data_IF_796416049342
#
_entry.id   IF_796416049342
#
_cell.length_a   1.000
_cell.length_b   1.000
_cell.length_c   1.000
_cell.angle_alpha   90.00
_cell.angle_beta   90.00
_cell.angle_gamma   90.00
#
_symmetry.space_group_name_H-M   'P 1'
#
loop_
_entity.id
_entity.type
_entity.pdbx_description
1 polymer ?
2 non-polymer ?
3 non-polymer ?
4 water ?
#
# COMPACT_ATOMS: atom_id res chain seq x y z
N UNK A 1 -14.36 0.01 -8.70
CA UNK A 1 -13.78 -0.51 -7.45
C UNK A 1 -12.87 -1.71 -7.68
N UNK A 2 -12.16 -2.12 -6.63
CA UNK A 2 -11.37 -3.35 -6.66
C UNK A 2 -12.28 -4.59 -6.78
N UNK A 3 -11.73 -5.66 -7.37
CA UNK A 3 -12.37 -6.97 -7.29
C UNK A 3 -11.98 -7.59 -5.94
N UNK A 4 -12.62 -8.69 -5.59
CA UNK A 4 -12.31 -9.40 -4.37
C UNK A 4 -10.86 -9.85 -4.38
N UNK A 5 -10.37 -10.42 -5.48
CA UNK A 5 -8.98 -10.83 -5.55
C UNK A 5 -7.99 -9.67 -5.39
N UNK A 6 -8.29 -8.53 -5.99
CA UNK A 6 -7.43 -7.34 -5.87
C UNK A 6 -7.39 -6.83 -4.41
N UNK A 7 -8.56 -6.77 -3.77
CA UNK A 7 -8.69 -6.43 -2.35
C UNK A 7 -7.90 -7.39 -1.42
N UNK A 8 -7.99 -8.68 -1.67
CA UNK A 8 -7.19 -9.66 -0.91
C UNK A 8 -5.71 -9.39 -1.05
N UNK A 9 -5.24 -9.21 -2.28
CA UNK A 9 -3.84 -8.85 -2.56
C UNK A 9 -3.39 -7.58 -1.82
N UNK A 10 -4.28 -6.60 -1.80
CA UNK A 10 -4.00 -5.35 -1.09
C UNK A 10 -3.96 -5.56 0.44
N UNK A 11 -4.89 -6.37 0.96
CA UNK A 11 -4.90 -6.70 2.37
C UNK A 11 -3.69 -7.55 2.81
N UNK A 12 -3.22 -8.44 1.95
CA UNK A 12 -2.02 -9.24 2.27
C UNK A 12 -0.75 -8.36 2.35
N UNK A 13 -0.67 -7.37 1.47
CA UNK A 13 0.43 -6.39 1.45
C UNK A 13 0.43 -5.51 2.71
N UNK A 14 -0.75 -5.04 3.12
CA UNK A 14 -0.91 -4.28 4.36
C UNK A 14 -0.45 -5.08 5.56
N UNK A 15 -0.86 -6.35 5.60
CA UNK A 15 -0.51 -7.26 6.69
C UNK A 15 1.00 -7.52 6.69
N UNK A 16 1.58 -7.71 5.51
CA UNK A 16 3.05 -7.87 5.38
C UNK A 16 3.82 -6.65 5.85
N UNK A 17 3.22 -5.48 5.64
CA UNK A 17 3.87 -4.21 6.04
C UNK A 17 3.78 -4.02 7.58
N UNK A 18 2.67 -4.43 8.19
CA UNK A 18 2.41 -4.14 9.59
C UNK A 18 2.76 -5.27 10.55
N UNK A 19 2.50 -6.52 10.18
CA UNK A 19 2.66 -7.63 11.15
C UNK A 19 4.08 -7.81 11.70
N UNK A 20 5.12 -7.58 10.86
CA UNK A 20 6.51 -7.81 11.35
C UNK A 20 6.95 -6.89 12.51
N UNK A 21 6.24 -5.77 12.69
CA UNK A 21 6.56 -4.77 13.71
C UNK A 21 6.09 -5.17 15.10
N UNK A 22 5.22 -6.18 15.17
CA UNK A 22 4.47 -6.46 16.39
C UNK A 22 4.59 -7.93 16.76
N UNK A 23 4.50 -8.20 18.05
CA UNK A 23 4.67 -9.56 18.51
C UNK A 23 3.29 -10.26 18.37
N UNK A 24 2.98 -10.61 17.13
CA UNK A 24 1.75 -11.28 16.79
C UNK A 24 2.13 -12.61 16.13
N UNK A 25 1.21 -13.58 16.10
CA UNK A 25 1.47 -14.87 15.45
C UNK A 25 0.38 -15.20 14.40
N UNK A 26 0.64 -16.21 13.57
CA UNK A 26 -0.21 -16.46 12.41
C UNK A 26 -1.68 -16.74 12.72
N UNK A 27 -1.93 -17.43 13.85
CA UNK A 27 -3.28 -17.86 14.15
C UNK A 27 -4.20 -16.69 14.50
N UNK A 28 -3.76 -15.82 15.37
CA UNK A 28 -4.57 -14.68 15.71
C UNK A 28 -4.75 -13.74 14.48
N UNK A 29 -3.74 -13.65 13.61
CA UNK A 29 -3.88 -12.88 12.35
C UNK A 29 -4.85 -13.53 11.38
N UNK A 30 -4.80 -14.85 11.27
CA UNK A 30 -5.76 -15.56 10.42
C UNK A 30 -7.18 -15.35 10.95
N UNK A 31 -7.30 -15.33 12.28
CA UNK A 31 -8.57 -15.08 12.95
C UNK A 31 -9.18 -13.74 12.53
N UNK A 32 -8.40 -12.66 12.54
CA UNK A 32 -8.98 -11.36 12.16
C UNK A 32 -9.41 -11.30 10.70
N UNK A 33 -8.60 -11.92 9.83
CA UNK A 33 -9.02 -12.09 8.41
C UNK A 33 -10.38 -12.76 8.30
N UNK A 34 -10.66 -13.72 9.19
CA UNK A 34 -11.93 -14.44 9.22
C UNK A 34 -12.96 -13.79 10.18
N UNK A 35 -12.71 -12.56 10.59
CA UNK A 35 -13.66 -11.70 11.32
C UNK A 35 -13.93 -12.26 12.72
N UNK A 36 -12.91 -12.92 13.28
CA UNK A 36 -12.93 -13.39 14.65
C UNK A 36 -11.92 -12.60 15.48
N UNK A 37 -12.45 -11.72 16.33
CA UNK A 37 -11.63 -10.77 17.12
C UNK A 37 -11.79 -11.07 18.61
N UNK A 38 -10.70 -11.43 19.31
CA UNK A 38 -10.76 -11.56 20.77
C UNK A 38 -11.25 -10.29 21.48
N UNK A 39 -11.94 -10.48 22.62
CA UNK A 39 -12.47 -9.40 23.45
C UNK A 39 -11.37 -8.78 24.28
N UNK A 40 -10.32 -9.57 24.53
CA UNK A 40 -9.21 -9.12 25.34
C UNK A 40 -7.85 -9.48 24.75
N UNK A 41 -7.49 -8.86 23.60
CA UNK A 41 -6.22 -9.15 22.94
C UNK A 41 -5.05 -8.56 23.72
N UNK A 42 -3.84 -9.07 23.52
CA UNK A 42 -2.73 -8.33 24.13
C UNK A 42 -2.52 -7.08 23.28
N UNK A 43 -1.77 -6.13 23.83
CA UNK A 43 -1.57 -4.81 23.24
C UNK A 43 -0.95 -4.84 21.84
N UNK A 44 -0.05 -5.81 21.60
CA UNK A 44 0.60 -5.93 20.30
C UNK A 44 -0.40 -6.19 19.19
N UNK A 45 -1.41 -7.01 19.44
CA UNK A 45 -2.50 -7.20 18.46
C UNK A 45 -3.34 -5.95 18.24
N UNK A 46 -3.52 -5.17 19.30
CA UNK A 46 -4.34 -3.95 19.17
C UNK A 46 -3.58 -2.93 18.33
N UNK A 47 -2.26 -2.91 18.47
CA UNK A 47 -1.51 -1.91 17.74
C UNK A 47 -1.27 -2.35 16.29
N UNK A 48 -1.20 -3.67 16.06
CA UNK A 48 -1.24 -4.19 14.71
C UNK A 48 -2.48 -3.61 13.97
N UNK A 49 -3.66 -3.69 14.60
CA UNK A 49 -4.91 -3.17 13.99
C UNK A 49 -4.86 -1.66 13.69
N UNK A 50 -4.33 -0.88 14.63
CA UNK A 50 -4.03 0.51 14.40
C UNK A 50 -3.08 0.79 13.22
N UNK A 51 -1.94 0.10 13.18
CA UNK A 51 -1.03 0.15 12.04
C UNK A 51 -1.78 -0.06 10.71
N UNK A 52 -2.69 -1.05 10.69
CA UNK A 52 -3.50 -1.35 9.53
C UNK A 52 -4.43 -0.20 9.16
N UNK A 53 -5.14 0.36 10.14
CA UNK A 53 -6.14 1.40 9.81
C UNK A 53 -5.43 2.66 9.37
N UNK A 54 -4.25 2.91 9.98
CA UNK A 54 -3.38 4.03 9.60
C UNK A 54 -2.96 3.90 8.15
N UNK A 55 -2.51 2.70 7.80
CA UNK A 55 -2.06 2.35 6.46
C UNK A 55 -3.17 2.52 5.42
N UNK A 56 -4.39 2.17 5.79
CA UNK A 56 -5.57 2.34 4.94
C UNK A 56 -6.07 3.77 4.96
N UNK A 57 -5.28 4.69 5.54
CA UNK A 57 -5.68 6.09 5.72
C UNK A 57 -7.03 6.31 6.38
N UNK A 58 -7.34 5.50 7.39
CA UNK A 58 -8.59 5.65 8.11
C UNK A 58 -8.41 6.30 9.51
N UNK A 59 -7.16 6.46 9.93
CA UNK A 59 -6.80 7.06 11.25
C UNK A 59 -6.44 8.55 11.17
N UNK A 60 -6.73 9.29 12.24
CA UNK A 60 -6.40 10.74 12.31
C UNK A 60 -5.11 11.01 13.08
N UNK A 61 -4.58 12.21 12.93
CA UNK A 61 -3.42 12.66 13.70
C UNK A 61 -3.72 12.64 15.21
N UNK A 62 -4.94 13.02 15.58
CA UNK A 62 -5.46 12.84 16.94
C UNK A 62 -5.43 11.39 17.46
N UNK A 63 -5.19 10.43 16.57
CA UNK A 63 -5.24 9.01 16.92
C UNK A 63 -6.66 8.49 17.03
N UNK A 64 -7.51 8.92 16.08
CA UNK A 64 -8.93 8.57 16.01
C UNK A 64 -9.34 7.99 14.64
N UNK A 65 -10.43 7.24 14.62
CA UNK A 65 -10.89 6.60 13.38
C UNK A 65 -11.77 7.57 12.61
N UNK A 66 -11.37 7.85 11.36
CA UNK A 66 -12.00 8.88 10.55
C UNK A 66 -13.14 8.34 9.71
N UNK A 67 -14.36 8.72 10.11
CA UNK A 67 -15.60 8.33 9.43
C UNK A 67 -15.60 8.71 7.95
N UNK A 68 -15.24 9.96 7.69
CA UNK A 68 -15.32 10.54 6.36
C UNK A 68 -14.40 9.89 5.30
N UNK A 69 -13.12 9.71 5.61
CA UNK A 69 -12.26 9.02 4.65
C UNK A 69 -12.54 7.50 4.55
N UNK A 70 -13.00 6.89 5.64
CA UNK A 70 -13.47 5.50 5.59
C UNK A 70 -14.60 5.33 4.57
N UNK A 71 -15.58 6.24 4.61
CA UNK A 71 -16.70 6.24 3.67
C UNK A 71 -16.24 6.41 2.23
N UNK A 72 -15.34 7.36 2.01
CA UNK A 72 -14.75 7.60 0.70
C UNK A 72 -13.96 6.36 0.21
N UNK A 73 -13.23 5.72 1.12
CA UNK A 73 -12.50 4.46 0.85
C UNK A 73 -13.44 3.36 0.38
N UNK A 74 -14.44 3.09 1.20
CA UNK A 74 -15.45 2.06 0.97
C UNK A 74 -16.15 2.29 -0.38
N UNK A 75 -16.51 3.54 -0.66
CA UNK A 75 -17.22 3.87 -1.89
C UNK A 75 -16.34 3.58 -3.11
N UNK A 76 -15.17 4.21 -3.15
CA UNK A 76 -14.25 4.07 -4.29
C UNK A 76 -13.66 2.66 -4.44
N UNK A 77 -13.39 1.99 -3.32
CA UNK A 77 -12.49 0.83 -3.37
C UNK A 77 -13.09 -0.57 -3.26
N UNK A 78 -14.19 -0.72 -2.52
CA UNK A 78 -14.65 -2.07 -2.17
C UNK A 78 -15.55 -2.73 -3.23
N UNK A 79 -15.37 -4.04 -3.47
CA UNK A 79 -16.23 -4.81 -4.38
C UNK A 79 -17.61 -5.00 -3.77
N UNK A 80 -18.62 -5.40 -4.57
CA UNK A 80 -19.99 -5.45 -4.05
C UNK A 80 -20.13 -6.44 -2.91
N UNK A 81 -19.30 -7.47 -2.91
CA UNK A 81 -19.36 -8.53 -1.90
C UNK A 81 -18.99 -8.02 -0.49
N UNK A 82 -18.25 -6.89 -0.41
CA UNK A 82 -17.83 -6.27 0.86
C UNK A 82 -18.45 -4.90 1.16
N UNK A 83 -18.81 -4.16 0.12
CA UNK A 83 -19.13 -2.73 0.21
C UNK A 83 -20.33 -2.36 1.09
N UNK A 84 -21.41 -3.12 0.97
CA UNK A 84 -22.66 -2.87 1.71
C UNK A 84 -22.51 -3.31 3.18
N UNK A 85 -21.79 -4.40 3.43
CA UNK A 85 -21.48 -4.79 4.80
C UNK A 85 -20.66 -3.68 5.48
N UNK A 86 -19.66 -3.16 4.77
CA UNK A 86 -18.77 -2.12 5.33
C UNK A 86 -19.46 -0.80 5.65
N UNK A 87 -20.31 -0.34 4.75
CA UNK A 87 -21.13 0.84 5.03
C UNK A 87 -22.03 0.67 6.25
N UNK A 88 -22.76 -0.43 6.33
CA UNK A 88 -23.61 -0.70 7.50
C UNK A 88 -22.78 -0.82 8.81
N UNK A 89 -21.65 -1.51 8.74
CA UNK A 89 -20.79 -1.69 9.92
C UNK A 89 -20.28 -0.33 10.39
N UNK A 90 -19.79 0.50 9.48
CA UNK A 90 -19.31 1.81 9.90
C UNK A 90 -20.39 2.61 10.64
N UNK A 91 -21.61 2.65 10.10
CA UNK A 91 -22.64 3.43 10.77
C UNK A 91 -22.98 2.78 12.10
N UNK A 92 -23.17 1.45 12.11
CA UNK A 92 -23.39 0.70 13.34
C UNK A 92 -22.32 0.92 14.43
N UNK A 93 -21.06 1.06 14.03
CA UNK A 93 -19.95 0.99 14.96
C UNK A 93 -19.22 2.28 15.25
N UNK A 94 -19.72 3.38 14.68
CA UNK A 94 -19.00 4.65 14.70
C UNK A 94 -18.80 5.26 16.09
N UNK A 95 -19.65 4.93 17.07
CA UNK A 95 -19.45 5.47 18.43
C UNK A 95 -18.54 4.63 19.31
N UNK A 96 -18.12 3.46 18.83
CA UNK A 96 -17.30 2.56 19.67
C UNK A 96 -16.07 3.24 20.24
N UNK A 97 -15.33 3.99 19.42
CA UNK A 97 -14.09 4.58 19.88
C UNK A 97 -14.21 5.56 21.05
N UNK A 98 -15.41 6.09 21.26
CA UNK A 98 -15.59 7.12 22.27
C UNK A 98 -15.43 6.56 23.69
N UNK A 99 -15.55 5.23 23.84
CA UNK A 99 -15.33 4.57 25.14
C UNK A 99 -13.84 4.34 25.46
N UNK A 100 -12.96 4.71 24.54
CA UNK A 100 -11.51 4.47 24.69
C UNK A 100 -10.67 5.71 24.46
N UNK A 101 -9.58 5.83 25.22
CA UNK A 101 -8.66 6.95 25.08
C UNK A 101 -7.44 6.60 24.24
N UNK A 102 -6.85 5.44 24.51
CA UNK A 102 -5.67 4.96 23.78
C UNK A 102 -6.03 4.71 22.29
N UNK A 103 -5.20 5.21 21.35
CA UNK A 103 -5.49 5.05 19.91
C UNK A 103 -5.51 3.59 19.43
N UNK A 104 -4.70 2.71 20.03
CA UNK A 104 -4.70 1.28 19.67
C UNK A 104 -6.03 0.61 20.09
N UNK A 105 -6.54 0.99 21.25
CA UNK A 105 -7.87 0.54 21.68
C UNK A 105 -8.99 1.11 20.77
N UNK A 106 -8.94 2.41 20.41
CA UNK A 106 -9.95 2.98 19.49
C UNK A 106 -10.04 2.17 18.19
N UNK A 107 -8.87 1.91 17.61
CA UNK A 107 -8.77 1.22 16.31
C UNK A 107 -9.23 -0.22 16.45
N UNK A 108 -8.69 -0.92 17.44
CA UNK A 108 -8.96 -2.37 17.54
C UNK A 108 -10.42 -2.62 17.88
N UNK A 109 -10.95 -1.87 18.84
CA UNK A 109 -12.32 -2.18 19.31
C UNK A 109 -13.37 -1.68 18.34
N UNK A 110 -13.03 -0.68 17.54
CA UNK A 110 -13.91 -0.29 16.42
C UNK A 110 -13.98 -1.41 15.36
N UNK A 111 -12.84 -2.03 15.10
CA UNK A 111 -12.77 -3.11 14.13
C UNK A 111 -13.44 -4.36 14.72
N UNK A 112 -13.27 -4.62 16.02
CA UNK A 112 -14.03 -5.72 16.67
C UNK A 112 -15.56 -5.55 16.60
N UNK A 113 -16.06 -4.36 16.93
CA UNK A 113 -17.49 -4.02 16.74
C UNK A 113 -17.98 -4.36 15.31
N UNK A 114 -17.20 -3.98 14.30
CA UNK A 114 -17.50 -4.30 12.90
C UNK A 114 -17.52 -5.80 12.65
N UNK A 115 -16.48 -6.52 13.17
CA UNK A 115 -16.32 -7.93 13.01
C UNK A 115 -17.48 -8.65 13.64
N UNK A 116 -17.87 -8.22 14.86
CA UNK A 116 -18.92 -8.88 15.58
C UNK A 116 -20.28 -8.64 14.86
N UNK A 117 -20.53 -7.41 14.39
CA UNK A 117 -21.78 -7.04 13.72
C UNK A 117 -22.02 -7.83 12.41
N UNK A 118 -20.97 -7.99 11.61
CA UNK A 118 -21.03 -8.61 10.27
C UNK A 118 -20.85 -10.13 10.30
N UNK A 119 -21.19 -10.83 9.21
CA UNK A 119 -20.90 -12.28 9.19
C UNK A 119 -19.40 -12.60 9.06
N UNK A 120 -19.05 -13.88 9.05
CA UNK A 120 -17.64 -14.28 9.00
C UNK A 120 -16.93 -14.00 7.66
N UNK A 121 -17.66 -13.55 6.66
CA UNK A 121 -17.07 -13.26 5.34
C UNK A 121 -16.53 -11.82 5.27
N UNK A 122 -16.80 -11.02 6.30
CA UNK A 122 -16.25 -9.68 6.35
C UNK A 122 -14.81 -9.72 6.81
N UNK A 123 -13.87 -9.53 5.88
CA UNK A 123 -12.42 -9.67 6.09
C UNK A 123 -11.78 -8.39 6.69
N UNK A 124 -10.73 -8.60 7.50
CA UNK A 124 -9.87 -7.50 7.99
C UNK A 124 -8.47 -7.89 7.53
N UNK A 125 -7.60 -6.91 7.22
CA UNK A 125 -6.29 -7.34 6.73
C UNK A 125 -5.47 -8.20 7.68
N UNK B 2 -4.13 -4.83 -19.91
CA UNK B 2 -4.11 -3.50 -19.23
C UNK B 2 -3.76 -2.39 -20.22
N UNK B 3 -4.61 -1.37 -20.31
CA UNK B 3 -4.39 -0.28 -21.25
C UNK B 3 -3.58 0.84 -20.59
N UNK B 4 -3.18 1.82 -21.39
CA UNK B 4 -2.51 3.00 -20.86
C UNK B 4 -3.39 3.76 -19.88
N UNK B 5 -4.67 3.90 -20.20
CA UNK B 5 -5.59 4.59 -19.29
C UNK B 5 -5.75 3.82 -17.97
N UNK B 6 -5.88 2.50 -18.07
CA UNK B 6 -6.07 1.68 -16.88
C UNK B 6 -4.82 1.68 -16.01
N UNK B 7 -3.65 1.72 -16.65
CA UNK B 7 -2.36 1.85 -15.94
C UNK B 7 -2.27 3.15 -15.14
N UNK B 8 -2.73 4.25 -15.72
CA UNK B 8 -2.72 5.57 -15.06
C UNK B 8 -3.45 5.55 -13.71
N UNK B 9 -4.64 4.94 -13.66
CA UNK B 9 -5.40 4.87 -12.40
C UNK B 9 -4.69 4.06 -11.34
N UNK B 10 -4.14 2.91 -11.72
CA UNK B 10 -3.31 2.10 -10.83
C UNK B 10 -2.20 2.97 -10.27
N UNK B 11 -1.52 3.71 -11.16
CA UNK B 11 -0.45 4.63 -10.77
C UNK B 11 -0.95 5.74 -9.85
N UNK B 12 -2.10 6.32 -10.16
CA UNK B 12 -2.64 7.45 -9.36
C UNK B 12 -3.00 7.02 -7.95
N UNK B 13 -3.42 5.76 -7.83
CA UNK B 13 -3.78 5.08 -6.59
C UNK B 13 -2.55 4.88 -5.73
N UNK B 14 -1.46 4.42 -6.34
CA UNK B 14 -0.20 4.25 -5.61
C UNK B 14 0.39 5.61 -5.16
N UNK B 15 0.27 6.63 -6.01
CA UNK B 15 0.74 7.99 -5.63
C UNK B 15 0.00 8.56 -4.40
N UNK B 16 -1.34 8.53 -4.41
CA UNK B 16 -2.12 8.99 -3.25
C UNK B 16 -1.86 8.17 -1.97
N UNK B 17 -1.38 6.94 -2.14
CA UNK B 17 -1.02 6.13 -0.99
C UNK B 17 0.36 6.50 -0.44
N UNK B 18 1.33 6.69 -1.33
CA UNK B 18 2.74 6.90 -0.94
C UNK B 18 3.07 8.34 -0.60
N UNK B 19 2.61 9.28 -1.44
CA UNK B 19 2.94 10.71 -1.34
C UNK B 19 2.75 11.36 0.04
N UNK B 20 1.61 11.15 0.71
CA UNK B 20 1.52 11.88 1.99
C UNK B 20 2.55 11.43 3.07
N UNK B 21 3.26 10.32 2.84
CA UNK B 21 4.25 9.77 3.79
C UNK B 21 5.59 10.48 3.65
N UNK B 22 5.73 11.31 2.62
CA UNK B 22 7.02 11.94 2.29
C UNK B 22 6.86 13.43 2.01
N UNK B 23 7.89 14.19 2.35
CA UNK B 23 7.89 15.63 2.16
C UNK B 23 8.35 15.93 0.73
N UNK B 24 7.56 15.50 -0.26
CA UNK B 24 7.93 15.71 -1.66
C UNK B 24 6.99 16.77 -2.23
N UNK B 25 7.50 17.69 -3.03
CA UNK B 25 6.55 18.64 -3.63
C UNK B 25 5.82 18.07 -4.89
N UNK B 26 4.63 18.62 -5.15
CA UNK B 26 3.78 18.21 -6.27
C UNK B 26 4.51 18.23 -7.63
N UNK B 27 5.31 19.28 -7.86
CA UNK B 27 6.04 19.44 -9.12
C UNK B 27 7.09 18.33 -9.29
N UNK B 28 7.68 17.89 -8.18
CA UNK B 28 8.63 16.78 -8.26
C UNK B 28 7.95 15.48 -8.70
N UNK B 29 6.74 15.24 -8.18
CA UNK B 29 5.98 14.06 -8.58
C UNK B 29 5.50 14.17 -10.05
N UNK B 30 4.99 15.34 -10.43
CA UNK B 30 4.70 15.65 -11.86
C UNK B 30 5.95 15.33 -12.74
N UNK B 31 7.12 15.72 -12.26
CA UNK B 31 8.40 15.40 -12.91
C UNK B 31 8.62 13.91 -13.14
N UNK B 32 8.50 13.12 -12.08
CA UNK B 32 8.69 11.69 -12.14
C UNK B 32 7.61 11.04 -13.02
N UNK B 33 6.38 11.57 -13.00
CA UNK B 33 5.34 11.16 -13.94
C UNK B 33 5.71 11.38 -15.41
N UNK B 34 6.45 12.45 -15.68
CA UNK B 34 6.91 12.69 -17.05
C UNK B 34 8.29 12.04 -17.31
N UNK B 35 8.74 11.18 -16.40
CA UNK B 35 10.02 10.45 -16.56
C UNK B 35 11.27 11.32 -16.45
N UNK B 36 11.23 12.31 -15.55
CA UNK B 36 12.36 13.23 -15.34
C UNK B 36 12.97 12.90 -13.99
N UNK B 37 14.17 12.32 -14.00
CA UNK B 37 14.84 11.82 -12.80
C UNK B 37 16.17 12.54 -12.56
N UNK B 38 16.24 13.44 -11.55
CA UNK B 38 17.53 14.11 -11.28
C UNK B 38 18.57 13.10 -10.77
N UNK B 39 19.86 13.45 -10.91
CA UNK B 39 20.94 12.58 -10.49
C UNK B 39 21.15 12.53 -8.99
N UNK B 40 20.90 13.62 -8.26
CA UNK B 40 20.89 13.45 -6.80
C UNK B 40 19.84 14.26 -6.07
N UNK B 41 18.61 13.74 -6.10
CA UNK B 41 17.45 14.34 -5.41
C UNK B 41 17.64 14.17 -3.89
N UNK B 42 16.81 14.83 -3.09
CA UNK B 42 16.87 14.63 -1.65
C UNK B 42 16.27 13.27 -1.36
N UNK B 43 16.57 12.73 -0.19
CA UNK B 43 16.10 11.40 0.15
C UNK B 43 14.57 11.26 0.27
N UNK B 44 13.84 12.33 0.57
CA UNK B 44 12.37 12.22 0.56
C UNK B 44 11.80 11.64 -0.76
N UNK B 45 12.32 12.16 -1.89
CA UNK B 45 11.92 11.69 -3.23
C UNK B 45 12.37 10.26 -3.54
N UNK B 46 13.60 9.94 -3.12
CA UNK B 46 14.11 8.59 -3.30
C UNK B 46 13.27 7.58 -2.51
N UNK B 47 12.90 7.92 -1.28
CA UNK B 47 12.08 7.02 -0.49
C UNK B 47 10.63 6.97 -1.00
N UNK B 48 10.14 8.09 -1.53
CA UNK B 48 8.86 8.01 -2.25
C UNK B 48 8.92 6.93 -3.37
N UNK B 49 9.99 6.96 -4.15
CA UNK B 49 10.16 5.98 -5.21
C UNK B 49 10.23 4.52 -4.69
N UNK B 50 10.89 4.33 -3.55
CA UNK B 50 10.89 3.02 -2.88
C UNK B 50 9.50 2.62 -2.42
N UNK B 51 8.75 3.57 -1.88
CA UNK B 51 7.38 3.27 -1.42
C UNK B 51 6.60 2.71 -2.61
N UNK B 52 6.80 3.35 -3.75
CA UNK B 52 6.12 3.00 -5.00
C UNK B 52 6.56 1.62 -5.48
N UNK B 53 7.88 1.36 -5.41
CA UNK B 53 8.43 0.05 -5.74
C UNK B 53 7.82 -1.06 -4.91
N UNK B 54 7.81 -0.84 -3.59
CA UNK B 54 7.18 -1.71 -2.62
C UNK B 54 5.70 -1.96 -2.92
N UNK B 55 4.93 -0.88 -3.06
CA UNK B 55 3.51 -0.96 -3.37
C UNK B 55 3.19 -1.73 -4.65
N UNK B 56 4.10 -1.69 -5.61
CA UNK B 56 3.95 -2.41 -6.88
C UNK B 56 4.51 -3.82 -6.76
N UNK B 57 4.92 -4.22 -5.55
CA UNK B 57 5.43 -5.58 -5.30
C UNK B 57 6.70 -5.98 -6.05
N UNK B 58 7.61 -5.03 -6.29
CA UNK B 58 8.90 -5.36 -6.95
C UNK B 58 10.10 -5.58 -5.98
N UNK B 59 9.90 -5.33 -4.70
CA UNK B 59 11.02 -5.35 -3.72
C UNK B 59 10.94 -6.51 -2.73
N UNK B 60 12.10 -6.88 -2.16
CA UNK B 60 12.15 -7.93 -1.13
C UNK B 60 12.10 -7.35 0.28
N UNK B 61 11.93 -8.23 1.25
CA UNK B 61 11.98 -7.89 2.68
C UNK B 61 13.32 -7.26 3.08
N UNK B 62 14.41 -7.65 2.40
CA UNK B 62 15.74 -7.08 2.63
C UNK B 62 15.93 -5.63 2.09
N UNK B 63 14.97 -5.13 1.33
CA UNK B 63 15.07 -3.80 0.72
C UNK B 63 15.83 -3.80 -0.61
N UNK B 64 15.76 -4.93 -1.30
CA UNK B 64 16.35 -5.11 -2.62
C UNK B 64 15.24 -5.16 -3.67
N UNK B 65 15.62 -4.89 -4.93
CA UNK B 65 14.72 -5.08 -6.08
C UNK B 65 14.84 -6.53 -6.53
N UNK B 66 13.71 -7.25 -6.51
CA UNK B 66 13.67 -8.60 -7.05
C UNK B 66 13.46 -8.64 -8.57
N UNK B 67 14.45 -9.19 -9.28
CA UNK B 67 14.31 -9.48 -10.73
C UNK B 67 13.03 -10.26 -11.03
N UNK B 68 12.91 -11.45 -10.41
CA UNK B 68 11.77 -12.35 -10.57
C UNK B 68 10.43 -11.64 -10.44
N UNK B 69 10.23 -10.98 -9.29
CA UNK B 69 8.99 -10.27 -8.98
C UNK B 69 8.66 -9.23 -10.02
N UNK B 70 9.67 -8.45 -10.42
CA UNK B 70 9.48 -7.36 -11.36
C UNK B 70 9.13 -7.92 -12.74
N UNK B 71 9.87 -8.95 -13.16
CA UNK B 71 9.58 -9.62 -14.42
C UNK B 71 8.12 -10.09 -14.45
N UNK B 72 7.72 -10.77 -13.37
CA UNK B 72 6.35 -11.21 -13.15
C UNK B 72 5.35 -10.05 -13.20
N UNK B 73 5.69 -8.95 -12.55
CA UNK B 73 4.79 -7.78 -12.50
C UNK B 73 4.68 -7.05 -13.84
N UNK B 74 5.76 -7.01 -14.61
CA UNK B 74 5.74 -6.50 -16.00
C UNK B 74 4.77 -7.31 -16.84
N UNK B 75 4.99 -8.62 -16.86
CA UNK B 75 4.21 -9.59 -17.65
C UNK B 75 2.70 -9.50 -17.40
N UNK B 76 2.35 -8.97 -16.23
CA UNK B 76 0.98 -8.99 -15.72
C UNK B 76 0.33 -7.61 -15.61
N UNK B 77 1.10 -6.62 -15.18
CA UNK B 77 0.56 -5.28 -14.94
C UNK B 77 0.74 -4.28 -16.11
N UNK B 78 1.60 -4.59 -17.08
CA UNK B 78 1.87 -3.62 -18.18
C UNK B 78 1.23 -3.97 -19.52
N UNK B 79 0.83 -2.94 -20.30
CA UNK B 79 0.19 -3.15 -21.62
C UNK B 79 1.15 -3.80 -22.61
N UNK B 80 0.68 -4.83 -23.35
CA UNK B 80 1.53 -5.61 -24.26
C UNK B 80 2.52 -4.76 -25.07
N UNK B 81 2.10 -3.56 -25.45
CA UNK B 81 2.91 -2.64 -26.27
C UNK B 81 4.19 -2.14 -25.58
N UNK B 82 4.19 -2.13 -24.25
CA UNK B 82 5.36 -1.64 -23.52
C UNK B 82 6.05 -2.69 -22.62
N UNK B 83 5.74 -3.96 -22.85
CA UNK B 83 6.33 -5.07 -22.12
C UNK B 83 7.82 -5.32 -22.43
N UNK B 84 8.20 -5.33 -23.71
CA UNK B 84 9.60 -5.64 -24.08
C UNK B 84 10.56 -4.49 -23.75
N UNK B 85 10.11 -3.25 -23.95
CA UNK B 85 10.83 -2.07 -23.46
C UNK B 85 11.18 -2.16 -21.96
N UNK B 86 10.22 -2.57 -21.14
CA UNK B 86 10.43 -2.67 -19.69
C UNK B 86 11.31 -3.85 -19.29
N UNK B 87 11.17 -4.97 -20.00
CA UNK B 87 12.05 -6.14 -19.84
C UNK B 87 13.47 -5.76 -20.25
N UNK B 88 13.60 -4.99 -21.32
CA UNK B 88 14.94 -4.58 -21.73
C UNK B 88 15.56 -3.58 -20.74
N UNK B 89 14.75 -2.66 -20.21
CA UNK B 89 15.23 -1.73 -19.17
C UNK B 89 15.66 -2.49 -17.93
N UNK B 90 14.83 -3.45 -17.53
CA UNK B 90 15.12 -4.30 -16.40
C UNK B 90 16.44 -5.08 -16.57
N UNK B 91 16.63 -5.70 -17.73
CA UNK B 91 17.89 -6.44 -17.98
C UNK B 91 19.08 -5.49 -17.90
N UNK B 92 18.95 -4.30 -18.48
CA UNK B 92 20.02 -3.30 -18.41
C UNK B 92 20.38 -2.89 -16.98
N UNK B 93 19.36 -2.61 -16.19
CA UNK B 93 19.49 -1.90 -14.90
C UNK B 93 19.53 -2.84 -13.69
N UNK B 94 19.49 -4.14 -13.99
CA UNK B 94 19.38 -5.20 -13.00
C UNK B 94 20.39 -5.12 -11.86
N UNK B 95 21.64 -4.83 -12.19
CA UNK B 95 22.67 -4.80 -11.16
C UNK B 95 23.00 -3.36 -10.65
N UNK B 96 22.16 -2.38 -11.01
CA UNK B 96 22.29 -1.00 -10.50
C UNK B 96 22.31 -0.96 -8.96
N UNK B 97 21.39 -1.70 -8.34
CA UNK B 97 21.23 -1.72 -6.87
C UNK B 97 22.48 -2.20 -6.14
N UNK B 98 23.33 -2.96 -6.84
CA UNK B 98 24.49 -3.53 -6.15
C UNK B 98 25.53 -2.45 -5.82
N UNK B 99 25.38 -1.27 -6.42
CA UNK B 99 26.27 -0.11 -6.12
C UNK B 99 25.85 0.66 -4.87
N UNK B 100 24.73 0.31 -4.28
CA UNK B 100 24.06 1.14 -3.27
C UNK B 100 23.71 0.38 -1.99
N UNK B 101 24.09 0.93 -0.84
CA UNK B 101 23.75 0.35 0.46
C UNK B 101 22.28 0.57 0.83
N UNK B 102 21.81 1.81 0.71
CA UNK B 102 20.47 2.18 1.17
C UNK B 102 19.36 1.72 0.23
N UNK B 103 18.33 1.06 0.78
CA UNK B 103 17.20 0.62 -0.05
C UNK B 103 16.52 1.73 -0.86
N UNK B 104 16.49 2.97 -0.37
CA UNK B 104 15.84 4.07 -1.12
C UNK B 104 16.67 4.40 -2.39
N UNK B 105 18.00 4.26 -2.27
CA UNK B 105 18.91 4.44 -3.40
C UNK B 105 18.82 3.26 -4.36
N UNK B 106 18.61 2.04 -3.85
CA UNK B 106 18.47 0.88 -4.74
C UNK B 106 17.28 1.09 -5.67
N UNK B 107 16.14 1.48 -5.09
CA UNK B 107 14.91 1.70 -5.87
C UNK B 107 15.01 2.94 -6.76
N UNK B 108 15.37 4.09 -6.19
CA UNK B 108 15.43 5.34 -6.99
C UNK B 108 16.37 5.24 -8.18
N UNK B 109 17.59 4.74 -7.95
CA UNK B 109 18.58 4.74 -9.01
C UNK B 109 18.35 3.63 -10.04
N UNK B 110 17.67 2.55 -9.63
CA UNK B 110 17.13 1.55 -10.57
C UNK B 110 16.10 2.17 -11.51
N UNK B 111 15.15 2.91 -10.94
CA UNK B 111 14.13 3.61 -11.71
C UNK B 111 14.77 4.63 -12.66
N UNK B 112 15.74 5.40 -12.15
CA UNK B 112 16.43 6.39 -13.01
C UNK B 112 17.22 5.75 -14.16
N UNK B 113 17.90 4.64 -13.88
CA UNK B 113 18.62 3.88 -14.90
C UNK B 113 17.65 3.51 -16.01
N UNK B 114 16.49 2.98 -15.62
CA UNK B 114 15.46 2.58 -16.57
C UNK B 114 14.96 3.78 -17.38
N UNK B 115 14.70 4.92 -16.72
CA UNK B 115 14.26 6.12 -17.44
C UNK B 115 15.35 6.67 -18.37
N UNK B 116 16.62 6.65 -17.93
CA UNK B 116 17.73 7.16 -18.75
C UNK B 116 18.00 6.28 -19.97
N UNK B 117 17.72 4.98 -19.85
CA UNK B 117 17.90 3.99 -20.92
C UNK B 117 16.84 4.14 -22.00
N UNK B 118 15.63 4.47 -21.58
CA UNK B 118 14.48 4.45 -22.46
C UNK B 118 13.64 5.70 -22.22
N UNK B 119 14.15 6.86 -22.66
CA UNK B 119 13.60 8.14 -22.23
C UNK B 119 12.19 8.43 -22.73
N UNK B 120 11.49 9.25 -21.96
CA UNK B 120 10.12 9.67 -22.25
C UNK B 120 9.19 8.51 -22.58
N UNK B 121 9.36 7.43 -21.81
CA UNK B 121 8.60 6.20 -22.03
C UNK B 121 7.96 5.72 -20.73
N UNK B 122 8.81 5.50 -19.74
CA UNK B 122 8.36 5.00 -18.44
C UNK B 122 7.83 6.14 -17.59
N UNK B 123 6.51 6.27 -17.51
CA UNK B 123 5.89 7.29 -16.67
C UNK B 123 5.68 6.77 -15.24
N UNK B 124 6.39 7.35 -14.28
CA UNK B 124 6.49 6.84 -12.92
C UNK B 124 5.25 7.22 -12.13
N UNK B 125 4.69 6.26 -11.37
CA UNK B 125 3.46 6.48 -10.62
C UNK B 125 3.52 7.77 -9.79
X LIG C 1 -17.86 -10.47 10.78
X LIG D 1 -19.90 -11.71 13.33
X LIG E 1 -18.88 -7.22 20.62
X LIG F 1 -10.70 -3.74 -10.14
X LIG G 1 12.74 17.87 -10.18
X LIG G 1 13.77 17.58 -11.11
X LIG G 1 11.78 18.87 -10.82
X LIG G 1 12.47 20.05 -11.17
X LIG G 1 11.17 18.24 -12.05
X LIG G 1 10.39 19.20 -12.74
#
# INVERSE_FOLDING_TARGET
>A
AMTMKQLTNSMDMMRQACAPKFKVEEAELHGLRKSIFPANPDKELKCYAMCIAQMAGTMTKKGEISFSKTMAQIEAMLPPEMKTMAKEALTHCKDTQTSYKDPCDKAYFSAKCAADFTPDTFMFP
>B
AMTMKQLTNSMDMMRQACAPKFKVEEAELHGLRKSIFPANPDKELKCYAMCIAQMAGTMTKKGEISFSKTMAQIEAMLPPEMKTMAKEALTHCKDTQTSYKDPCDKAYFSAKCAADFTPDTFMFP
>C hetero
1 NA NA
>D hetero
1 NA NA
>E hetero
1 NA NA
>F hetero
1 NA NA
>G hetero
1 GOL C1 O1 C2 O2 C3 O3
#
